data_IF_238799410929
#
_entry.id   IF_238799410929
#
_cell.length_a   1.000
_cell.length_b   1.000
_cell.length_c   1.000
_cell.angle_alpha   90.00
_cell.angle_beta   90.00
_cell.angle_gamma   90.00
#
_symmetry.space_group_name_H-M   'P 1'
#
loop_
_entity.id
_entity.type
_entity.pdbx_description
1 polymer ?
#
# COMPACT_ATOMS: atom_id res chain seq x y z
N UNK A 1 11.38 -4.47 -20.36
CA UNK A 1 10.60 -3.75 -18.72
C UNK A 1 10.00 -3.08 -18.79
N UNK A 2 8.76 -3.63 -18.63
CA UNK A 2 7.60 -2.68 -18.17
C UNK A 2 7.28 -2.40 -16.98
N UNK A 3 6.07 -1.58 -16.65
CA UNK A 3 5.49 -1.24 -15.67
C UNK A 3 4.63 -1.79 -15.32
N UNK A 4 4.15 -1.94 -13.86
CA UNK A 4 3.19 -2.78 -13.51
C UNK A 4 2.02 -2.26 -12.46
N UNK A 5 0.89 -2.20 -13.11
CA UNK A 5 -0.31 -1.84 -12.35
C UNK A 5 -0.86 -2.11 -11.25
N UNK A 6 -1.44 -1.73 -10.51
CA UNK A 6 -2.88 -2.67 -9.53
C UNK A 6 -3.44 -1.42 -9.62
N UNK A 7 -4.97 -1.87 -9.89
CA UNK A 7 -6.39 -1.14 -9.46
C UNK A 7 -6.58 -1.61 -8.21
N UNK A 8 -6.39 -0.25 -7.56
CA UNK A 8 -6.64 -0.28 -6.01
C UNK A 8 -8.22 0.81 -5.48
N UNK A 9 -8.31 0.39 -4.54
CA UNK A 9 -9.35 0.86 -4.01
C UNK A 9 -8.97 1.48 -2.58
N UNK A 10 -8.91 2.65 -2.19
CA UNK A 10 -8.50 3.67 -1.34
C UNK A 10 -9.35 4.31 -0.48
N UNK A 11 -9.94 3.87 0.52
CA UNK A 11 -11.12 4.44 1.64
C UNK A 11 -10.25 4.98 2.75
N UNK A 12 -11.28 6.19 3.39
CA UNK A 12 -10.39 6.34 4.84
C UNK A 12 -11.13 6.01 5.75
N UNK A 13 -10.16 4.96 6.48
CA UNK A 13 -10.40 4.10 7.83
C UNK A 13 -11.84 4.48 8.56
N UNK A 14 -11.51 5.41 8.94
CA UNK A 14 -12.61 5.92 10.06
C UNK A 14 -13.84 6.93 9.43
N UNK A 15 -13.87 7.20 8.16
CA UNK A 15 -14.88 7.78 7.74
C UNK A 15 -16.03 6.76 6.45
N UNK A 16 -16.36 5.78 6.96
CA UNK A 16 -16.96 4.82 5.93
C UNK A 16 -18.10 5.68 5.36
N UNK A 17 -18.89 6.88 5.50
CA UNK A 17 -19.57 7.50 4.96
C UNK A 17 -18.83 8.06 3.88
N UNK A 18 -17.53 8.22 3.75
CA UNK A 18 -17.11 8.50 2.38
C UNK A 18 -16.80 7.49 1.64
N UNK A 19 -16.97 8.27 0.02
CA UNK A 19 -16.68 7.07 -0.89
C UNK A 19 -15.58 6.62 -0.87
N UNK A 20 -15.39 5.49 -1.33
CA UNK A 20 -14.01 4.94 -1.82
C UNK A 20 -13.42 5.53 -3.36
N UNK A 21 -11.94 5.89 -3.71
CA UNK A 21 -11.76 5.85 -4.82
C UNK A 21 -11.09 5.00 -5.45
N UNK A 22 -11.19 4.40 -6.59
CA UNK A 22 -10.87 3.83 -7.42
C UNK A 22 -9.43 4.35 -8.59
N UNK A 23 -8.32 3.75 -8.30
CA UNK A 23 -7.25 4.31 -9.53
C UNK A 23 -6.17 3.30 -9.18
N UNK A 24 -5.65 3.57 -10.24
CA UNK A 24 -4.24 2.75 -10.85
C UNK A 24 -2.96 3.05 -9.66
N UNK A 25 -2.00 2.04 -9.16
CA UNK A 25 -1.17 2.87 -8.79
C UNK A 25 0.11 2.03 -9.08
N UNK A 26 1.62 2.33 -9.37
CA UNK A 26 2.41 1.90 -10.15
C UNK A 26 2.73 1.00 -8.55
N UNK A 27 3.09 -0.12 -9.50
CA UNK A 27 3.66 -1.11 -8.22
C UNK A 27 5.34 -0.76 -8.24
N UNK A 28 5.88 -0.56 -7.01
CA UNK A 28 7.24 -0.23 -6.76
C UNK A 28 7.89 -0.96 -5.55
N UNK A 29 8.28 -2.00 -5.85
CA UNK A 29 9.25 -2.46 -4.83
C UNK A 29 10.04 -2.32 -3.99
N UNK A 30 10.84 -1.18 -4.83
CA UNK A 30 11.56 -0.52 -4.51
C UNK A 30 11.43 0.97 -3.40
N UNK A 31 9.95 1.18 -3.28
CA UNK A 31 9.52 1.64 -2.22
C UNK A 31 8.43 1.07 -1.03
N UNK A 32 8.80 1.56 0.08
CA UNK A 32 8.30 0.92 0.92
C UNK A 32 6.90 1.05 0.92
N UNK A 33 6.35 2.26 1.10
CA UNK A 33 5.19 2.40 1.55
C UNK A 33 4.01 3.26 0.28
N UNK A 34 2.74 2.98 0.79
CA UNK A 34 2.04 3.28 -0.02
C UNK A 34 2.20 5.14 -0.64
N UNK A 35 2.51 5.61 -1.81
CA UNK A 35 2.16 7.14 -2.12
C UNK A 35 1.00 7.10 -2.35
N UNK A 36 0.34 8.48 -2.48
CA UNK A 36 -0.44 9.04 -2.97
C UNK A 36 -0.86 10.19 -3.68
N UNK A 37 -1.55 11.05 -4.55
CA UNK A 37 -1.28 12.59 -4.40
C UNK A 37 -1.89 13.27 -3.79
N UNK A 38 -1.80 14.13 -3.73
CA UNK A 38 -2.57 15.50 -2.66
C UNK A 38 -3.77 15.31 -2.81
N UNK A 39 -4.44 15.84 -4.19
CA UNK A 39 -6.23 15.90 -3.87
C UNK A 39 -6.27 14.07 -3.52
N UNK A 40 -5.73 13.33 -3.67
CA UNK A 40 -6.22 11.83 -2.73
C UNK A 40 -6.23 11.87 -1.66
N UNK A 41 -5.60 12.50 -1.07
CA UNK A 41 -5.46 12.53 0.46
C UNK A 41 -6.55 13.60 0.75
N UNK A 42 -6.72 14.85 -0.05
CA UNK A 42 -7.69 15.91 0.09
C UNK A 42 -9.55 15.38 0.07
N UNK A 43 -9.49 14.60 -0.99
CA UNK A 43 -10.86 13.61 -1.02
C UNK A 43 -11.24 12.43 -0.20
N UNK A 44 -10.37 11.62 0.22
CA UNK A 44 -10.28 11.32 1.31
C UNK A 44 -10.98 11.40 2.73
N UNK A 45 -10.32 13.12 3.11
CA UNK A 45 -10.27 13.88 4.22
C UNK A 45 -9.55 12.65 5.06
N UNK A 46 -8.31 12.33 4.78
CA UNK A 46 -7.11 11.84 5.88
C UNK A 46 -6.57 12.80 6.63
N UNK A 47 -6.55 12.25 7.68
CA UNK A 47 -5.57 13.42 9.02
C UNK A 47 -4.33 13.10 9.09
N UNK A 48 -3.37 13.90 8.64
CA UNK A 48 -2.02 13.98 8.96
C UNK A 48 -1.49 12.93 10.44
N UNK A 49 -0.92 12.05 9.92
CA UNK A 49 -0.34 11.51 11.58
C UNK A 49 0.70 11.79 11.97
N UNK A 50 1.80 12.23 10.78
CA UNK A 50 3.06 12.94 11.06
C UNK A 50 3.94 13.10 10.27
N UNK A 51 4.79 13.65 9.99
CA UNK A 51 5.60 14.19 8.69
C UNK A 51 6.87 13.17 8.22
N UNK A 52 6.87 12.95 7.31
CA UNK A 52 8.51 11.63 7.61
C UNK A 52 9.43 12.51 6.29
N UNK A 53 10.43 12.19 6.16
CA UNK A 53 11.57 12.38 5.62
C UNK A 53 11.39 11.22 4.43
N UNK A 54 11.86 12.08 3.76
CA UNK A 54 12.02 11.08 1.97
C UNK A 54 12.79 11.01 1.33
N UNK A 55 13.86 10.72 1.07
CA UNK A 55 14.98 10.82 -0.22
C UNK A 55 13.70 10.06 -1.27
N UNK A 56 14.29 11.38 -2.44
CA UNK A 56 13.40 11.55 -3.64
C UNK A 56 15.03 11.09 -4.99
N UNK A 57 14.06 11.03 -5.86
CA UNK A 57 15.24 10.47 -7.08
C UNK A 57 16.36 12.21 -6.94
N UNK A 58 17.29 11.42 -7.09
CA UNK A 58 18.40 12.62 -7.02
C UNK A 58 19.37 12.68 -5.63
N UNK A 59 18.42 12.19 -4.84
CA UNK A 59 19.17 12.06 -3.48
C UNK A 59 19.10 13.10 -2.66
N UNK A 60 18.02 14.61 -3.05
CA UNK A 60 17.57 15.02 -2.20
C UNK A 60 16.43 14.88 -1.41
N UNK A 61 16.15 15.49 0.09
CA UNK A 61 15.14 14.21 0.67
C UNK A 61 14.41 15.94 1.33
N UNK A 62 13.08 15.41 1.40
CA UNK A 62 11.94 16.29 1.60
C UNK A 62 11.15 16.00 3.00
N UNK A 63 10.63 16.55 3.47
CA UNK A 63 9.59 16.04 4.49
C UNK A 63 8.28 16.47 3.78
N UNK A 64 7.56 15.22 4.05
CA UNK A 64 6.18 14.96 3.33
C UNK A 64 5.22 14.73 4.56
N UNK A 65 4.21 14.78 4.33
CA UNK A 65 2.86 14.37 5.05
C UNK A 65 2.98 12.71 5.17
N UNK A 66 2.54 12.24 6.12
CA UNK A 66 1.79 11.19 6.29
C UNK A 66 0.47 10.72 6.88
N UNK A 67 -0.60 10.49 5.74
CA UNK A 67 -1.50 10.64 6.30
C UNK A 67 -2.66 9.09 6.19
N UNK A 68 -3.33 9.04 6.94
CA UNK A 68 -4.32 7.85 6.47
C UNK A 68 -5.38 8.07 7.93
N UNK A 69 -5.85 6.93 8.47
CA UNK A 69 -5.73 5.34 7.92
C UNK A 69 -6.21 5.50 6.53
N UNK A 70 -5.50 4.48 6.08
CA UNK A 70 -6.27 4.13 4.64
C UNK A 70 -6.57 2.95 4.76
N UNK A 71 -7.95 2.01 4.01
CA UNK A 71 -8.28 1.14 3.81
C UNK A 71 -7.53 0.63 2.27
N UNK A 72 -6.49 0.13 2.17
CA UNK A 72 -6.32 -0.75 0.52
C UNK A 72 -6.84 -1.52 -0.04
N UNK A 73 -7.44 -1.81 -0.82
CA UNK A 73 -8.49 -3.35 -1.35
C UNK A 73 -8.04 -3.46 -2.81
N UNK A 74 -7.46 -4.56 -3.01
CA UNK A 74 -7.04 -5.19 -4.13
C UNK A 74 -7.94 -6.44 -4.65
N UNK A 75 -8.30 -6.61 -4.81
CA UNK A 75 -9.24 -7.57 -5.46
C UNK A 75 -9.96 -8.56 -4.06
N UNK A 76 -10.03 -10.09 -3.51
CA UNK A 76 -10.15 -10.26 -2.60
C UNK A 76 -9.19 -9.88 -1.24
N UNK A 77 -8.10 -9.04 -1.27
CA UNK A 77 -7.26 -8.29 -0.44
C UNK A 77 -7.48 -6.93 -0.16
N UNK A 78 -7.13 -7.08 1.87
CA UNK A 78 -7.14 -5.63 2.08
C UNK A 78 -5.94 -5.14 3.18
N UNK A 79 -5.58 -4.62 3.29
CA UNK A 79 -4.63 -3.99 4.07
C UNK A 79 -5.14 -2.61 4.83
N UNK A 80 -4.69 -2.14 5.66
CA UNK A 80 -4.64 -0.65 6.46
C UNK A 80 -3.14 -0.50 6.56
N UNK A 81 -2.86 1.45 6.18
CA UNK A 81 -2.01 1.85 5.73
C UNK A 81 -1.71 3.34 6.39
N UNK A 82 -0.79 3.99 6.92
CA UNK A 82 -0.68 5.34 6.25
C UNK A 82 -0.08 5.90 4.93
N UNK A 83 -0.40 6.84 4.26
CA UNK A 83 0.34 6.57 2.93
C UNK A 83 0.90 8.22 2.69
N UNK A 84 2.15 8.24 2.22
CA UNK A 84 2.92 9.63 1.75
C UNK A 84 2.21 10.25 0.65
N UNK A 85 2.23 11.40 1.24
CA UNK A 85 1.57 13.02 0.31
C UNK A 85 2.89 12.81 -0.74
N UNK A 86 2.65 12.62 -1.96
CA UNK A 86 3.73 13.22 -2.28
C UNK A 86 3.41 12.74 -4.26
N UNK A 87 3.54 13.07 -5.18
CA UNK A 87 3.80 13.09 -6.73
C UNK A 87 2.62 13.36 -7.32
N UNK A 88 2.26 12.96 -8.08
CA UNK A 88 1.21 12.73 -8.82
C UNK A 88 0.61 11.44 -9.45
N UNK A 89 1.56 10.68 -9.03
CA UNK A 89 0.11 9.16 -9.28
C UNK A 89 0.64 8.34 -7.57
N UNK A 90 -0.37 7.64 -7.95
CA UNK A 90 -0.24 6.68 -6.90
C UNK A 90 1.11 5.45 -7.03
N UNK A 91 1.59 5.15 -5.62
CA UNK A 91 2.83 4.38 -5.42
C UNK A 91 2.42 2.92 -4.73
N UNK A 92 2.47 1.79 -4.92
CA UNK A 92 2.03 0.70 -4.06
C UNK A 92 3.46 0.22 -3.86
N UNK A 93 3.67 0.29 -2.77
CA UNK A 93 5.23 -0.20 -2.29
C UNK A 93 5.26 -1.48 -1.34
N UNK A 94 6.02 -1.95 -1.23
CA UNK A 94 6.61 -3.09 -0.73
C UNK A 94 5.99 -3.84 0.61
N UNK A 95 5.43 -2.85 1.33
CA UNK A 95 4.79 -3.35 2.78
C UNK A 95 3.37 -3.70 2.11
N UNK A 96 3.03 -3.26 1.61
CA UNK A 96 1.48 -3.34 1.55
C UNK A 96 1.47 -4.21 0.87
N UNK A 97 2.13 -4.40 -0.53
CA UNK A 97 2.06 -5.86 -1.12
C UNK A 97 2.13 -6.69 0.01
N UNK A 98 3.15 -6.93 1.00
CA UNK A 98 3.57 -7.75 1.35
C UNK A 98 2.62 -8.44 2.34
N UNK A 99 1.91 -7.05 3.13
CA UNK A 99 0.78 -7.24 3.66
C UNK A 99 -0.62 -7.74 3.05
N UNK A 100 -0.70 -7.97 2.00
CA UNK A 100 -1.91 -8.52 1.04
C UNK A 100 -1.54 -9.69 0.49
N UNK A 101 -0.22 -9.67 0.39
CA UNK A 101 -0.16 -11.08 -0.14
C UNK A 101 -0.07 -10.79 -1.68
N UNK A 102 0.25 -9.72 -2.40
CA UNK A 102 0.47 -10.15 -3.86
C UNK A 102 1.65 -10.21 -4.45
N UNK A 103 1.60 -10.48 -5.49
CA UNK A 103 2.90 -10.74 -6.20
C UNK A 103 2.54 -10.17 -7.73
N UNK A 104 4.03 -9.95 -8.25
CA UNK A 104 4.18 -9.46 -9.90
C UNK A 104 4.29 -10.78 -10.44
N UNK A 105 3.18 -10.79 -11.58
CA UNK A 105 3.23 -12.08 -12.75
C UNK A 105 4.33 -11.46 -13.40
N UNK A 106 5.38 -11.96 -13.40
CA UNK A 106 6.58 -11.97 -14.53
C UNK A 106 6.41 -11.80 -16.12
N UNK A 107 5.31 -12.64 -16.47
CA UNK A 107 5.10 -12.89 -18.43
C UNK A 107 4.09 -11.78 -18.28
N UNK A 108 3.16 -11.63 -17.82
CA UNK A 108 2.20 -10.03 -17.88
C UNK A 108 2.57 -9.01 -17.19
N UNK A 109 3.25 -9.08 -16.67
CA UNK A 109 3.49 -7.88 -15.04
C UNK A 109 2.66 -7.05 -15.14
N UNK A 110 2.15 -8.17 -14.44
CA UNK A 110 0.58 -7.67 -13.74
C UNK A 110 0.72 -7.81 -12.16
N UNK A 111 -0.42 -7.12 -11.86
CA UNK A 111 0.27 -7.05 -9.77
C UNK A 111 -1.40 -8.23 -9.77
N UNK A 112 -1.17 -9.24 -8.87
CA UNK A 112 -2.48 -10.16 -8.96
C UNK A 112 -1.91 -10.66 -7.78
N UNK A 113 -3.15 -11.19 -6.87
CA UNK A 113 -3.11 -12.14 -5.57
C UNK A 113 -2.14 -13.13 -5.80
N UNK A 114 -1.19 -13.45 -4.99
CA UNK A 114 -0.63 -15.35 -4.47
C UNK A 114 -1.39 -15.91 -5.03
N UNK A 115 -0.87 -16.77 -6.45
CA UNK A 115 -1.81 -17.62 -6.51
C UNK A 115 -1.57 -19.10 -5.59
N UNK A 116 -0.35 -18.77 -4.73
CA UNK A 116 -0.35 -19.96 -3.69
C UNK A 116 -1.07 -20.24 -2.78
N UNK A 117 -1.91 -18.87 -2.54
CA UNK A 117 -2.78 -18.37 -1.74
C UNK A 117 -3.73 -17.65 -1.68
N UNK A 118 -4.51 -18.25 -2.81
CA UNK A 118 -5.87 -17.29 -3.32
C UNK A 118 -7.19 -17.06 -2.26
N UNK A 119 -6.91 -17.61 -1.24
CA UNK A 119 -8.49 -17.41 -0.22
C UNK A 119 -8.15 -16.58 0.87
N UNK A 120 -6.79 -16.05 0.86
CA UNK A 120 -6.57 -15.60 2.52
C UNK A 120 -4.89 -15.28 2.13
N UNK A 121 -4.37 -13.78 2.62
CA UNK A 121 -3.55 -13.69 2.76
C UNK A 121 -2.85 -14.36 3.57
N UNK A 122 -1.59 -14.35 3.02
CA UNK A 122 -0.62 -15.12 4.15
C UNK A 122 1.35 -14.43 4.49
N UNK A 123 0.86 -14.52 5.42
CA UNK A 123 2.12 -13.34 6.50
C UNK A 123 3.59 -14.63 6.59
N UNK A 124 4.68 -13.91 6.85
CA UNK A 124 5.55 -14.61 7.84
C UNK A 124 5.91 -13.74 9.12
N UNK A 125 6.05 -14.78 9.82
CA UNK A 125 6.45 -14.66 11.62
C UNK A 125 7.19 -15.82 12.04
N UNK A 126 7.92 -16.14 10.95
CA UNK A 126 8.76 -17.18 11.70
C UNK A 126 8.84 -17.24 12.79
N UNK A 127 10.09 -16.36 13.17
CA UNK A 127 10.83 -16.24 14.74
C UNK A 127 9.64 -16.07 15.56
N UNK A 128 8.37 -15.52 15.27
CA UNK A 128 7.35 -15.76 16.16
C UNK A 128 6.43 -16.44 16.56
N UNK A 129 6.85 -17.45 15.46
CA UNK A 129 5.76 -19.31 15.54
C UNK A 129 6.75 -20.06 16.57
N UNK A 130 7.68 -19.77 16.71
CA UNK A 130 8.32 -20.86 17.91
C UNK A 130 6.95 -21.44 19.12
N UNK A 131 7.34 -22.87 19.20
CA UNK A 131 6.24 -23.65 20.00
C UNK A 131 5.85 -22.95 21.09
N UNK A 132 4.49 -23.01 21.26
CA UNK A 132 3.80 -22.28 21.82
C UNK A 132 4.36 -22.85 23.69
N UNK A 133 4.08 -22.33 24.51
CA UNK A 133 5.05 -22.55 25.69
C UNK A 133 3.45 -23.03 26.29
N UNK A 134 3.03 -24.35 26.90
CA UNK A 134 1.97 -24.36 27.47
C UNK A 134 2.05 -23.61 29.22
N UNK A 135 1.27 -22.14 29.73
CA UNK A 135 1.45 -21.85 30.50
C UNK A 135 0.65 -22.77 31.93
#
# INVERSE_FOLDING_TARGET
>A
MGLSYARLKLANSRRPDLAAIELDALADTGAPHLCIPEHVALQLQLDELEKREVTIAGGSRRLVPYMGPVTVSFANRQCYAGAMVLGTEALLGAIPMEDMDLVVLPGTQQVAVNPMNPNIAVSRAMGQLAPLRNK
#
